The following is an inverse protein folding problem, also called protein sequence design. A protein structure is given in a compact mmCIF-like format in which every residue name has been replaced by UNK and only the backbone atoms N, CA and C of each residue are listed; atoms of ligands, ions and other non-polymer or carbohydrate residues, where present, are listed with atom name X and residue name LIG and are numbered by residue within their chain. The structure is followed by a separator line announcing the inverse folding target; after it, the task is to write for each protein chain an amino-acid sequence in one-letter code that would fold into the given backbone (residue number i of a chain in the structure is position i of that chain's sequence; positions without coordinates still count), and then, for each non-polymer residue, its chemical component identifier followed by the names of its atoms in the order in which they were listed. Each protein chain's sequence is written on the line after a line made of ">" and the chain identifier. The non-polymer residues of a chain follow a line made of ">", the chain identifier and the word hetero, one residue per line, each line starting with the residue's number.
data_IF_205019364175
#
_entry.id   IF_205019364175
#
_cell.length_a   1.000
_cell.length_b   1.000
_cell.length_c   1.000
_cell.angle_alpha   90.00
_cell.angle_beta   90.00
_cell.angle_gamma   90.00
#
_symmetry.space_group_name_H-M   'P 1'
#
loop_
_entity.id
_entity.type
_entity.pdbx_description
1 polymer ?
#
# COMPACT_ATOMS: atom_id res chain seq x y z
N UNK A 1 -54.92 13.28 48.20
CA UNK A 1 -53.27 14.05 49.16
C UNK A 1 -52.52 14.40 47.99
N UNK A 2 -52.36 15.55 48.31
CA UNK A 2 -51.08 16.08 49.17
C UNK A 2 -49.44 15.17 48.95
N UNK A 3 -48.52 15.50 48.14
CA UNK A 3 -48.30 17.03 47.95
C UNK A 3 -46.69 16.64 47.39
N UNK A 4 -46.49 18.26 46.36
CA UNK A 4 -45.44 18.79 46.50
C UNK A 4 -43.95 18.38 46.91
N UNK A 5 -42.69 18.58 46.37
CA UNK A 5 -42.14 19.60 46.26
C UNK A 5 -40.79 19.58 45.73
N UNK A 6 -40.29 20.79 44.59
CA UNK A 6 -39.64 21.52 44.49
C UNK A 6 -38.17 21.33 44.95
N UNK A 7 -37.20 21.36 44.90
CA UNK A 7 -36.25 22.40 45.45
C UNK A 7 -34.32 22.86 44.64
N UNK A 8 -34.64 24.10 44.58
CA UNK A 8 -34.19 24.86 43.64
C UNK A 8 -32.60 25.14 43.95
N UNK A 9 -31.68 25.47 42.48
CA UNK A 9 -30.62 26.18 42.72
C UNK A 9 -29.08 26.27 43.63
N UNK A 10 -28.33 27.27 43.18
CA UNK A 10 -27.11 27.22 42.47
C UNK A 10 -25.73 27.42 42.93
N UNK A 11 -24.92 27.52 41.92
CA UNK A 11 -23.91 27.56 41.63
C UNK A 11 -22.98 28.82 42.91
N UNK A 12 -21.86 29.27 43.50
CA UNK A 12 -21.19 30.02 43.36
C UNK A 12 -19.75 29.63 43.46
N UNK A 13 -18.88 30.35 42.63
CA UNK A 13 -17.10 30.32 42.78
C UNK A 13 -16.67 30.59 43.97
N UNK A 14 -15.50 31.29 44.46
CA UNK A 14 -14.99 32.06 44.88
C UNK A 14 -13.15 32.70 43.84
N UNK A 15 -13.16 33.79 44.22
CA UNK A 15 -11.94 34.41 43.47
C UNK A 15 -10.71 34.29 44.47
N UNK A 16 -9.98 34.18 43.35
CA UNK A 16 -7.77 34.66 43.57
C UNK A 16 -7.63 34.87 44.75
N UNK A 17 -6.36 34.64 44.79
CA UNK A 17 -5.00 35.97 45.70
C UNK A 17 -3.96 35.52 45.11
N UNK A 18 -2.50 36.38 44.52
CA UNK A 18 -1.42 36.62 44.25
C UNK A 18 -0.53 35.93 45.44
N UNK A 19 0.88 35.59 44.93
CA UNK A 19 2.29 36.09 44.72
C UNK A 19 2.89 35.39 43.90
N UNK A 20 3.42 36.39 42.68
CA UNK A 20 5.02 36.49 42.55
C UNK A 20 5.95 35.95 43.10
N UNK A 21 7.32 35.88 42.69
CA UNK A 21 8.01 36.17 41.40
C UNK A 21 9.23 34.84 41.48
N UNK A 22 9.85 34.96 40.08
CA UNK A 22 10.14 36.41 38.84
C UNK A 22 11.07 35.60 37.54
N UNK A 23 10.94 37.05 37.03
CA UNK A 23 11.63 36.66 35.85
C UNK A 23 13.26 36.59 35.52
N UNK A 24 13.19 35.74 34.50
CA UNK A 24 14.61 36.14 33.80
C UNK A 24 14.88 35.72 32.56
N UNK A 25 14.61 36.19 31.28
CA UNK A 25 15.34 36.60 30.28
C UNK A 25 15.28 38.13 29.89
N UNK A 26 16.34 38.63 29.73
CA UNK A 26 16.18 38.23 27.93
C UNK A 26 17.82 38.63 26.66
N UNK A 27 18.10 37.81 25.99
CA UNK A 27 18.31 38.30 24.83
C UNK A 27 19.56 39.66 24.72
N UNK A 28 20.34 39.71 23.65
CA UNK A 28 20.88 38.55 22.04
C UNK A 28 22.49 39.53 22.42
N UNK A 29 23.40 38.31 21.54
CA UNK A 29 24.69 39.71 21.10
C UNK A 29 24.93 38.96 19.40
N UNK A 30 25.30 40.71 18.53
CA UNK A 30 25.35 40.29 17.62
C UNK A 30 27.10 40.00 17.04
N UNK A 31 26.79 39.39 16.17
CA UNK A 31 27.49 39.41 14.75
C UNK A 31 29.05 39.90 15.34
N UNK A 32 30.09 39.49 14.63
CA UNK A 32 31.08 40.46 14.05
C UNK A 32 31.64 39.45 12.93
N UNK A 33 31.88 40.09 11.68
CA UNK A 33 32.34 39.68 10.22
C UNK A 33 33.74 39.69 10.31
N UNK A 34 34.73 39.36 9.50
CA UNK A 34 36.20 39.45 8.59
C UNK A 34 37.11 38.62 8.98
N UNK A 35 37.66 37.78 8.44
CA UNK A 35 38.37 38.32 7.43
C UNK A 35 38.63 36.67 6.57
N UNK A 36 38.76 37.45 4.66
CA UNK A 36 39.34 36.20 3.82
C UNK A 36 40.86 36.07 3.94
N UNK A 37 41.03 34.66 3.59
CA UNK A 37 42.23 34.10 2.91
C UNK A 37 42.63 32.81 2.69
N UNK A 38 42.15 31.81 1.51
CA UNK A 38 43.39 31.47 0.55
C UNK A 38 44.32 30.20 0.88
N UNK A 39 44.46 29.54 0.38
CA UNK A 39 44.35 29.12 -0.78
C UNK A 39 45.60 27.74 -0.78
N UNK A 40 45.15 26.27 -1.50
CA UNK A 40 46.18 25.62 -1.66
C UNK A 40 46.28 24.11 -1.21
N UNK A 41 45.86 23.07 -2.24
CA UNK A 41 46.34 21.92 -2.52
C UNK A 41 45.80 20.82 -1.69
N UNK A 42 45.58 19.09 -1.88
CA UNK A 42 45.74 19.11 -3.80
C UNK A 42 44.93 17.72 -3.87
N UNK A 43 44.09 17.64 -5.17
CA UNK A 43 44.21 16.15 -5.71
C UNK A 43 44.25 15.56 -6.37
N UNK A 44 45.17 14.35 -5.90
CA UNK A 44 45.62 13.51 -6.84
C UNK A 44 44.59 12.10 -7.52
N UNK A 45 44.64 12.46 -8.65
CA UNK A 45 44.16 11.24 -9.04
C UNK A 45 45.13 9.86 -9.68
N UNK A 46 44.72 9.04 -9.16
CA UNK A 46 45.73 7.53 -9.50
C UNK A 46 44.84 7.21 -10.89
N UNK A 47 45.68 7.20 -11.75
CA UNK A 47 45.56 6.69 -13.06
C UNK A 47 46.14 5.13 -12.65
N UNK A 48 45.41 4.18 -13.12
CA UNK A 48 45.56 2.70 -13.45
C UNK A 48 45.55 2.79 -14.16
N UNK A 49 46.44 2.35 -15.18
CA UNK A 49 46.70 1.63 -16.50
C UNK A 49 46.79 0.38 -16.06
N UNK A 50 45.66 -0.19 -17.43
CA UNK A 50 46.00 -1.65 -17.15
C UNK A 50 47.20 -2.03 -18.66
N UNK A 51 48.15 -3.46 -18.16
CA UNK A 51 48.52 -4.14 -19.43
C UNK A 51 47.44 -4.84 -19.85
N UNK A 52 46.95 -4.70 -21.65
CA UNK A 52 46.14 -5.87 -22.40
C UNK A 52 47.73 -7.14 -22.48
N UNK A 53 47.44 -7.93 -22.09
CA UNK A 53 48.01 -9.41 -22.53
C UNK A 53 46.77 -10.19 -23.20
N UNK A 54 47.54 -9.87 -24.75
CA UNK A 54 46.81 -10.83 -26.10
C UNK A 54 47.34 -12.07 -26.19
N UNK A 55 46.92 -13.13 -25.61
CA UNK A 55 46.88 -14.44 -25.91
C UNK A 55 45.84 -15.65 -25.52
N UNK A 56 45.16 -15.68 -26.23
CA UNK A 56 44.31 -17.29 -26.60
C UNK A 56 43.26 -17.42 -27.61
N UNK A 57 43.78 -17.16 -29.01
CA UNK A 57 42.41 -17.81 -29.86
C UNK A 57 42.67 -18.95 -29.78
N UNK A 58 41.14 -19.37 -29.84
CA UNK A 58 40.86 -20.86 -30.23
C UNK A 58 40.30 -21.49 -29.36
N UNK A 59 38.93 -21.55 -28.55
CA UNK A 59 38.27 -22.32 -28.28
C UNK A 59 37.02 -22.06 -28.86
N UNK A 60 36.43 -23.36 -29.93
CA UNK A 60 35.03 -23.34 -30.14
C UNK A 60 34.26 -23.76 -28.62
N UNK A 61 33.54 -22.13 -28.63
CA UNK A 61 32.57 -22.68 -27.72
C UNK A 61 31.14 -22.39 -28.71
N UNK A 62 30.81 -24.01 -29.00
CA UNK A 62 29.27 -24.03 -29.30
C UNK A 62 28.35 -22.87 -28.84
N UNK A 63 27.64 -22.70 -29.49
CA UNK A 63 26.57 -21.60 -28.47
C UNK A 63 25.26 -22.38 -27.74
N UNK A 64 25.70 -22.55 -26.60
CA UNK A 64 24.48 -23.25 -25.83
C UNK A 64 23.37 -22.74 -26.43
N UNK A 65 22.39 -23.57 -26.80
CA UNK A 65 20.73 -23.02 -26.79
C UNK A 65 20.56 -22.34 -25.34
N UNK A 66 20.49 -20.74 -25.67
CA UNK A 66 19.58 -19.96 -24.46
C UNK A 66 18.32 -20.83 -24.60
N UNK A 67 18.09 -21.91 -23.57
CA UNK A 67 16.10 -21.81 -23.23
C UNK A 67 15.88 -21.53 -23.03
N UNK A 68 15.23 -20.62 -23.63
CA UNK A 68 14.34 -19.22 -23.24
C UNK A 68 13.87 -19.71 -21.84
N UNK A 69 14.32 -19.52 -20.87
CA UNK A 69 13.56 -19.47 -20.01
C UNK A 69 11.73 -18.60 -19.43
N UNK A 70 10.75 -18.85 -20.73
CA UNK A 70 9.54 -18.27 -21.08
C UNK A 70 9.10 -18.24 -19.57
N UNK A 71 9.47 -16.77 -19.84
CA UNK A 71 8.35 -16.15 -18.28
C UNK A 71 7.05 -16.13 -18.49
N UNK A 72 6.23 -16.15 -17.51
CA UNK A 72 4.92 -15.83 -17.54
C UNK A 72 3.95 -14.81 -18.14
N UNK A 73 3.70 -14.89 -19.34
CA UNK A 73 3.14 -13.46 -19.94
C UNK A 73 2.55 -12.77 -18.96
N UNK A 74 1.79 -11.30 -18.96
CA UNK A 74 0.87 -10.60 -18.10
C UNK A 74 -0.20 -11.43 -18.31
N UNK A 75 -0.97 -11.76 -19.23
CA UNK A 75 -2.42 -12.23 -19.34
C UNK A 75 -2.52 -13.34 -18.29
N UNK A 76 -0.99 -14.44 -18.11
CA UNK A 76 -0.81 -15.98 -17.40
C UNK A 76 -0.90 -15.53 -16.09
N UNK A 77 -0.05 -14.09 -15.74
CA UNK A 77 -0.33 -13.76 -14.18
C UNK A 77 -1.32 -13.47 -13.69
N UNK A 78 -2.05 -12.60 -14.60
CA UNK A 78 -3.54 -12.24 -14.38
C UNK A 78 -4.51 -12.99 -14.20
N UNK A 79 -4.26 -14.27 -14.96
CA UNK A 79 -5.23 -15.09 -14.43
C UNK A 79 -4.88 -15.94 -13.29
N UNK A 80 -3.44 -16.36 -13.34
CA UNK A 80 -3.29 -16.84 -11.85
C UNK A 80 -3.36 -15.67 -10.73
N UNK A 81 -3.98 -14.41 -11.15
CA UNK A 81 -4.10 -13.82 -9.95
C UNK A 81 -5.96 -14.41 -9.54
N UNK A 82 -6.62 -13.87 -10.83
CA UNK A 82 -8.01 -14.45 -10.82
C UNK A 82 -7.89 -15.58 -10.21
N UNK A 83 -7.46 -17.02 -10.52
CA UNK A 83 -7.59 -18.13 -9.79
C UNK A 83 -7.63 -17.92 -7.78
N UNK A 84 -6.97 -17.36 -7.72
CA UNK A 84 -6.25 -16.84 -5.92
C UNK A 84 -7.70 -16.59 -5.40
N UNK A 85 -8.11 -15.31 -5.91
CA UNK A 85 -9.23 -15.09 -5.43
C UNK A 85 -10.41 -16.29 -5.37
N UNK A 86 -10.47 -17.50 -6.25
CA UNK A 86 -11.47 -18.61 -6.58
C UNK A 86 -10.91 -19.45 -5.66
N UNK A 87 -9.80 -19.85 -5.06
CA UNK A 87 -9.14 -21.14 -4.57
C UNK A 87 -9.90 -20.78 -3.15
N UNK A 88 -10.23 -21.78 -2.53
CA UNK A 88 -10.45 -22.25 -1.21
C UNK A 88 -9.96 -21.08 -0.13
N UNK A 89 -8.55 -21.46 -0.09
CA UNK A 89 -7.92 -20.20 0.90
C UNK A 89 -7.85 -19.06 0.49
N UNK A 90 -8.17 -18.68 1.99
CA UNK A 90 -8.02 -16.49 1.24
C UNK A 90 -6.61 -16.67 0.74
N UNK A 91 -6.43 -15.51 -0.03
CA UNK A 91 -5.49 -14.96 -0.70
C UNK A 91 -4.97 -14.08 0.40
N UNK A 92 -3.84 -13.89 0.91
CA UNK A 92 -3.08 -13.37 1.79
C UNK A 92 -2.02 -12.67 0.87
N UNK A 93 -2.17 -11.22 1.15
CA UNK A 93 -1.15 -10.29 -0.16
C UNK A 93 -0.60 -9.70 0.97
N UNK A 94 0.67 -9.62 0.96
CA UNK A 94 1.65 -8.66 1.58
C UNK A 94 1.65 -7.19 1.31
N UNK A 95 1.47 -6.08 1.74
CA UNK A 95 1.79 -4.59 0.91
C UNK A 95 3.20 -4.35 1.06
N UNK A 96 3.45 -4.15 -0.35
CA UNK A 96 5.01 -3.33 -0.27
C UNK A 96 4.88 -2.06 -1.02
N UNK A 97 6.46 -1.25 -1.18
CA UNK A 97 6.13 0.08 -1.20
C UNK A 97 7.21 0.34 -2.54
N UNK A 98 8.36 -0.42 -2.25
CA UNK A 98 9.67 -0.55 -3.11
C UNK A 98 10.13 -2.03 -3.88
N UNK A 99 11.59 -1.92 -4.95
CA UNK A 99 12.04 -3.17 -5.07
C UNK A 99 12.16 -4.24 -4.38
N UNK A 100 12.55 -3.30 -3.27
CA UNK A 100 13.80 -4.47 -1.99
C UNK A 100 12.54 -5.08 -1.03
N UNK A 101 11.86 -4.43 -0.69
CA UNK A 101 10.43 -5.15 0.20
C UNK A 101 9.96 -6.32 -0.93
N UNK A 102 9.52 -5.61 -1.97
CA UNK A 102 8.96 -6.73 -2.66
C UNK A 102 9.97 -8.35 -3.31
N UNK A 103 10.95 -7.82 -3.24
CA UNK A 103 12.18 -8.99 -3.51
C UNK A 103 12.19 -9.90 -2.27
N UNK A 104 12.40 -9.44 -0.66
CA UNK A 104 12.47 -9.84 0.22
C UNK A 104 10.50 -10.41 0.52
N UNK A 105 9.71 -9.77 0.25
CA UNK A 105 8.84 -11.04 0.44
C UNK A 105 8.31 -11.90 -0.71
N UNK A 106 8.84 -11.83 -1.75
CA UNK A 106 8.85 -12.44 -2.90
C UNK A 106 9.31 -14.11 -2.79
N UNK A 107 11.18 -13.77 -1.78
CA UNK A 107 11.97 -14.94 -1.54
C UNK A 107 10.95 -16.04 -0.99
N UNK A 108 9.98 -15.22 0.17
CA UNK A 108 9.30 -16.25 0.29
C UNK A 108 8.59 -17.53 0.05
N UNK A 109 8.54 -18.59 0.38
CA UNK A 109 7.87 -19.99 -0.18
C UNK A 109 6.24 -19.93 -0.35
N UNK A 110 5.89 -18.94 0.52
CA UNK A 110 4.26 -18.85 0.73
C UNK A 110 3.76 -17.41 0.23
N UNK A 111 4.64 -17.09 -1.09
CA UNK A 111 3.90 -15.30 -1.52
C UNK A 111 3.47 -15.99 -2.80
N UNK A 112 2.41 -16.02 -2.63
CA UNK A 112 1.40 -16.45 -3.96
C UNK A 112 0.97 -15.30 -5.04
N UNK A 113 1.19 -14.04 -4.60
CA UNK A 113 0.80 -12.58 -5.20
C UNK A 113 1.01 -11.31 -3.94
N UNK A 114 1.58 -10.47 -4.82
CA UNK A 114 2.14 -9.35 -4.01
C UNK A 114 0.97 -8.13 -4.29
N UNK A 115 0.70 -7.20 -2.93
CA UNK A 115 -0.04 -6.17 -3.43
C UNK A 115 1.08 -4.79 -3.11
N UNK A 116 0.66 -3.79 -4.26
CA UNK A 116 1.63 -2.26 -3.66
C UNK A 116 0.68 -1.07 -2.70
N UNK A 117 1.37 -0.71 -1.59
CA UNK A 117 0.61 0.25 -0.82
C UNK A 117 0.67 1.46 -1.68
N UNK A 118 -0.23 2.18 -1.99
CA UNK A 118 -0.33 3.46 -2.15
C UNK A 118 -0.03 3.98 -1.32
N UNK A 119 -0.27 4.68 -0.50
CA UNK A 119 0.32 5.29 1.00
C UNK A 119 1.76 5.17 1.05
N UNK A 120 2.29 4.04 1.18
CA UNK A 120 3.60 3.81 1.32
C UNK A 120 3.90 4.06 0.10
N UNK A 121 4.06 3.90 -0.78
CA UNK A 121 4.63 4.95 -2.61
C UNK A 121 4.31 6.19 -2.16
N UNK A 122 3.64 6.72 -1.88
CA UNK A 122 3.16 8.27 -1.53
C UNK A 122 4.34 9.15 -0.60
N UNK A 123 4.58 7.61 0.36
CA UNK A 123 5.24 8.39 1.78
C UNK A 123 7.05 8.51 0.94
N UNK A 124 6.95 7.08 0.38
CA UNK A 124 8.81 6.76 -0.31
C UNK A 124 9.04 8.09 -0.96
N UNK A 125 7.91 9.17 -1.79
CA UNK A 125 8.16 10.05 -2.18
C UNK A 125 8.13 11.48 -1.91
N UNK A 126 7.78 11.38 -0.94
CA UNK A 126 7.06 12.52 0.28
C UNK A 126 5.83 13.64 -0.26
N UNK A 127 5.25 12.33 -0.97
CA UNK A 127 3.82 12.92 -0.90
C UNK A 127 2.82 12.63 0.09
N UNK A 128 1.96 13.12 0.49
CA UNK A 128 0.47 12.55 1.00
C UNK A 128 0.06 11.45 0.47
N UNK A 129 -0.60 10.89 1.13
CA UNK A 129 -1.53 9.20 0.78
C UNK A 129 -2.95 9.81 -0.32
N UNK A 130 -3.22 9.52 -1.38
CA UNK A 130 -3.89 10.00 -2.36
C UNK A 130 -3.31 11.23 -2.72
N UNK A 131 -2.33 11.68 -2.68
CA UNK A 131 -1.93 12.74 -3.61
C UNK A 131 -0.49 12.62 -4.56
N UNK A 132 -0.09 11.29 -5.10
CA UNK A 132 0.48 11.14 -5.59
C UNK A 132 0.72 11.29 -7.34
N UNK A 133 1.06 11.78 -8.08
CA UNK A 133 1.38 11.87 -9.43
C UNK A 133 0.84 10.21 -10.01
N UNK A 134 -0.06 9.80 -10.98
CA UNK A 134 -0.20 9.15 -11.97
C UNK A 134 1.26 8.33 -12.50
N UNK A 135 1.90 9.13 -12.81
CA UNK A 135 3.50 8.50 -13.66
C UNK A 135 4.14 8.34 -12.46
N UNK A 136 4.15 8.99 -11.18
CA UNK A 136 5.13 8.62 -10.30
C UNK A 136 4.48 6.97 -9.59
N UNK A 137 3.49 7.00 -9.51
CA UNK A 137 2.93 5.58 -9.65
C UNK A 137 3.23 4.64 -10.22
N UNK A 138 2.91 4.99 -11.35
CA UNK A 138 2.94 3.45 -12.62
C UNK A 138 4.50 3.43 -12.43
N UNK A 139 5.06 4.25 -12.37
CA UNK A 139 6.90 4.35 -12.45
C UNK A 139 6.82 3.29 -11.21
N UNK A 140 7.02 3.08 -10.04
CA UNK A 140 7.19 2.39 -8.71
C UNK A 140 6.40 1.11 -8.86
N UNK A 141 5.22 1.15 -9.06
CA UNK A 141 4.85 -0.48 -9.36
C UNK A 141 5.15 -1.00 -10.34
N UNK A 142 5.57 -0.56 -11.36
CA UNK A 142 6.26 -1.37 -12.66
C UNK A 142 7.38 -1.73 -12.57
N UNK A 143 7.97 -0.82 -11.88
CA UNK A 143 9.63 -1.24 -11.26
C UNK A 143 9.51 -2.45 -10.16
N UNK A 144 8.71 -2.57 -8.87
CA UNK A 144 8.02 -3.58 -8.40
C UNK A 144 7.43 -4.97 -9.30
N UNK A 145 6.63 -4.50 -10.31
CA UNK A 145 6.16 -5.82 -11.14
C UNK A 145 7.44 -6.34 -11.62
N UNK A 146 8.47 -5.46 -12.26
CA UNK A 146 9.35 -6.11 -13.22
C UNK A 146 10.61 -6.72 -12.27
N UNK A 147 10.53 -6.62 -10.50
CA UNK A 147 11.27 -6.91 -9.71
C UNK A 147 11.12 -8.40 -9.29
N UNK A 148 9.75 -9.22 -9.65
CA UNK A 148 9.21 -10.28 -8.60
C UNK A 148 8.88 -11.06 -10.07
N UNK A 149 8.75 -12.60 -9.97
CA UNK A 149 8.09 -13.47 -10.65
C UNK A 149 6.47 -13.72 -10.56
N UNK A 150 5.87 -13.35 -9.28
CA UNK A 150 4.89 -13.39 -8.80
C UNK A 150 3.33 -12.79 -9.22
N UNK A 151 2.53 -12.70 -9.37
CA UNK A 151 1.48 -11.79 -9.73
C UNK A 151 1.38 -10.03 -8.85
N UNK A 152 1.41 -9.27 -9.42
CA UNK A 152 1.21 -7.88 -8.25
C UNK A 152 0.01 -7.50 -8.89
N UNK A 153 -0.79 -6.73 -7.74
CA UNK A 153 -1.91 -5.90 -7.83
C UNK A 153 -1.67 -4.52 -7.49
N UNK A 154 -1.91 -3.38 -7.86
CA UNK A 154 -1.55 -2.21 -7.48
C UNK A 154 -2.67 -1.91 -6.80
N UNK A 155 -2.44 -0.79 -5.90
CA UNK A 155 -3.23 0.36 -5.83
C UNK A 155 -3.11 1.72 -6.36
N UNK A 156 -4.08 1.51 -6.83
CA UNK A 156 -4.40 2.85 -7.96
C UNK A 156 -5.00 4.04 -7.33
N UNK A 157 -5.50 3.94 -6.36
CA UNK A 157 -6.24 5.27 -5.74
C UNK A 157 -7.15 5.55 -6.35
N UNK A 158 -8.02 6.25 -7.01
CA UNK A 158 -9.32 6.41 -7.57
C UNK A 158 -9.57 6.51 -8.81
N UNK A 159 -8.18 5.84 -9.45
CA UNK A 159 -7.93 6.14 -10.58
C UNK A 159 -7.47 7.18 -11.74
N UNK A 160 -6.98 8.11 -10.63
CA UNK A 160 -6.16 8.87 -11.29
C UNK A 160 -6.78 10.03 -12.02
N UNK A 161 -8.10 10.11 -12.18
CA UNK A 161 -9.00 10.99 -13.31
C UNK A 161 -9.59 9.93 -14.19
N UNK A 162 -8.58 9.21 -14.92
CA UNK A 162 -9.01 8.46 -15.75
C UNK A 162 -8.20 6.89 -15.28
N UNK A 163 -9.63 6.15 -14.88
CA UNK A 163 -9.47 5.04 -14.46
C UNK A 163 -8.89 3.60 -15.67
N UNK A 164 -9.44 4.01 -16.58
CA UNK A 164 -9.45 3.01 -17.78
C UNK A 164 -7.92 3.52 -18.32
N UNK A 165 -7.25 4.74 -18.80
CA UNK A 165 -5.60 4.97 -18.89
C UNK A 165 -5.00 5.03 -17.97
N UNK A 166 -5.32 4.54 -16.72
CA UNK A 166 -4.90 4.15 -15.78
C UNK A 166 -4.03 2.65 -15.59
N UNK A 167 -5.46 1.93 -15.75
CA UNK A 167 -5.06 0.61 -16.11
C UNK A 167 -4.22 -0.07 -17.54
N UNK A 168 -4.40 0.44 -18.14
CA UNK A 168 -3.86 0.52 -19.49
C UNK A 168 -2.12 0.81 -19.32
N UNK A 169 -2.07 1.54 -18.84
CA UNK A 169 -0.54 1.76 -18.06
C UNK A 169 0.04 1.15 -17.26
N UNK A 170 -0.74 0.72 -16.15
CA UNK A 170 -0.54 -0.39 -15.38
C UNK A 170 -0.31 -1.68 -15.96
N UNK A 171 -1.21 -2.16 -17.19
CA UNK A 171 -0.80 -3.01 -17.48
C UNK A 171 0.31 -3.61 -18.17
N UNK A 172 0.85 -2.02 -19.23
CA UNK A 172 2.04 -1.91 -19.92
C UNK A 172 3.44 -1.96 -18.75
N UNK A 173 3.00 -1.92 -17.23
CA UNK A 173 3.80 -1.85 -17.21
C UNK A 173 3.98 -3.31 -16.45
N UNK A 174 3.35 -4.37 -16.33
CA UNK A 174 3.09 -5.64 -15.99
C UNK A 174 2.63 -5.79 -14.85
N UNK A 175 1.68 -4.85 -14.45
CA UNK A 175 0.85 -5.13 -13.07
C UNK A 175 -0.43 -5.99 -14.14
N UNK A 176 -1.49 -6.75 -12.86
CA UNK A 176 -2.28 -7.68 -13.18
C UNK A 176 -3.41 -7.61 -12.50
N UNK A 177 -3.50 -7.01 -11.67
CA UNK A 177 -4.90 -6.49 -10.96
C UNK A 177 -4.23 -5.27 -10.22
N UNK A 178 -6.01 -4.77 -9.52
CA UNK A 178 -6.05 -3.34 -8.93
C UNK A 178 -6.41 -3.66 -7.91
N UNK A 179 -6.62 -2.08 -6.84
CA UNK A 179 -7.60 -1.73 -6.23
C UNK A 179 -8.10 -0.24 -6.84
N UNK A 180 -8.88 0.01 -7.29
CA UNK A 180 -9.52 1.14 -7.66
C UNK A 180 -10.65 1.65 -6.63
N UNK A 181 -10.67 2.95 -5.98
CA UNK A 181 -11.66 3.42 -4.61
C UNK A 181 -12.37 4.32 -5.68
N UNK A 182 -13.64 4.21 -5.37
CA UNK A 182 -14.78 4.85 -5.64
C UNK A 182 -14.85 6.67 -4.58
N UNK A 183 -14.28 6.51 -3.92
CA UNK A 183 -14.40 7.77 -2.94
C UNK A 183 -15.36 8.15 -2.30
N UNK A 184 -16.28 7.10 -2.39
CA UNK A 184 -17.84 7.05 -2.22
C UNK A 184 -18.80 8.49 -3.51
N UNK A 185 -17.81 8.70 -4.31
CA UNK A 185 -18.46 9.78 -5.34
C UNK A 185 -19.85 8.97 -5.83
N UNK A 186 -21.27 9.15 -6.33
CA UNK A 186 -21.97 8.67 -6.90
C UNK A 186 -21.80 7.28 -7.41
N UNK A 187 -22.81 6.34 -7.32
CA UNK A 187 -22.81 4.85 -7.63
C UNK A 187 -22.61 4.97 -9.00
N UNK A 188 -23.26 5.19 -10.06
CA UNK A 188 -23.42 5.54 -11.58
C UNK A 188 -21.63 6.06 -11.90
N UNK A 189 -21.23 6.77 -11.18
CA UNK A 189 -19.83 7.79 -11.71
C UNK A 189 -18.72 6.04 -11.39
N UNK A 190 -19.27 5.88 -10.13
CA UNK A 190 -18.24 4.30 -9.20
C UNK A 190 -18.66 3.07 -10.60
N UNK A 191 -19.74 3.00 -10.84
CA UNK A 191 -19.80 1.53 -12.40
C UNK A 191 -19.04 1.99 -13.32
N UNK A 192 -19.67 3.31 -13.61
CA UNK A 192 -18.94 3.47 -14.94
C UNK A 192 -16.93 3.76 -14.77
N UNK A 193 -16.35 4.18 -13.86
CA UNK A 193 -14.90 3.70 -13.40
C UNK A 193 -14.79 2.50 -13.76
N UNK A 194 -15.34 1.10 -12.91
CA UNK A 194 -14.85 -0.13 -13.17
C UNK A 194 -15.47 -0.63 -14.50
N UNK A 195 -16.57 -0.03 -15.35
CA UNK A 195 -16.69 -0.79 -17.09
C UNK A 195 -15.16 -0.39 -17.45
N UNK A 196 -14.87 1.50 -17.22
CA UNK A 196 -13.77 1.75 -18.02
C UNK A 196 -12.42 0.79 -17.60
N UNK A 197 -12.31 0.36 -16.64
CA UNK A 197 -11.09 -0.24 -16.26
C UNK A 197 -11.51 -2.01 -17.06
N UNK A 198 -12.24 -2.35 -17.21
CA UNK A 198 -12.47 -4.22 -17.74
C UNK A 198 -12.60 -3.65 -18.93
N UNK A 199 -13.15 -2.53 -19.84
CA UNK A 199 -13.47 -2.39 -21.25
C UNK A 199 -11.45 -2.52 -21.40
N UNK A 200 -10.80 -1.63 -20.81
CA UNK A 200 -9.38 -1.22 -21.01
C UNK A 200 -8.33 -2.20 -20.94
N UNK A 201 -8.71 -3.68 -20.22
CA UNK A 201 -8.15 -4.42 -19.82
C UNK A 201 -8.53 -5.64 -21.22
N UNK A 202 -9.38 -5.62 -21.36
CA UNK A 202 -10.18 -6.23 -22.57
C UNK A 202 -9.40 -5.66 -23.61
N UNK A 203 -9.39 -4.54 -24.15
CA UNK A 203 -8.83 -3.98 -25.00
C UNK A 203 -7.33 -4.29 -25.37
N UNK A 204 -6.59 -4.62 -24.12
CA UNK A 204 -5.00 -5.26 -23.80
C UNK A 204 -5.26 -6.84 -23.77
N UNK A 205 -6.18 -7.38 -23.84
CA UNK A 205 -5.92 -8.97 -23.82
C UNK A 205 -5.95 -9.65 -22.09
N UNK A 206 -5.66 -8.79 -21.24
CA UNK A 206 -5.35 -9.38 -20.22
C UNK A 206 -6.55 -9.21 -18.80
N UNK A 207 -7.08 -10.49 -19.10
CA UNK A 207 -7.84 -10.45 -17.77
C UNK A 207 -7.52 -10.27 -16.31
N UNK A 208 -7.51 -8.88 -16.13
CA UNK A 208 -6.95 -8.22 -15.18
C UNK A 208 -8.12 -8.23 -13.70
N UNK A 209 -7.27 -8.67 -12.58
CA UNK A 209 -8.11 -8.73 -11.73
C UNK A 209 -8.26 -7.44 -11.21
N UNK A 210 -9.50 -6.87 -10.90
CA UNK A 210 -10.13 -5.37 -10.50
C UNK A 210 -10.20 -5.95 -8.92
N UNK A 211 -10.36 -5.85 -7.86
CA UNK A 211 -10.26 -5.29 -6.73
C UNK A 211 -11.41 -4.25 -6.35
N UNK A 212 -12.44 -3.76 -6.35
CA UNK A 212 -13.12 -2.05 -6.46
C UNK A 212 -13.14 -2.48 -5.34
N UNK A 213 -12.86 -0.76 -4.83
CA UNK A 213 -13.19 -0.48 -3.23
C UNK A 213 -14.44 -0.03 -3.28
N UNK A 214 -14.78 0.07 -2.18
CA UNK A 214 -15.69 0.77 -1.65
C UNK A 214 -14.99 1.71 -0.83
N UNK A 215 -15.70 2.74 -0.48
CA UNK A 215 -15.32 3.42 0.90
C UNK A 215 -16.34 3.93 2.05
N UNK A 216 -17.97 3.23 1.62
CA UNK A 216 -19.03 3.31 2.41
C UNK A 216 -18.37 3.03 4.04
N UNK A 217 -17.37 2.25 4.04
CA UNK A 217 -17.06 2.16 5.43
C UNK A 217 -16.27 3.52 5.92
N UNK A 218 -15.17 3.78 5.47
CA UNK A 218 -14.03 4.68 5.78
C UNK A 218 -14.23 6.06 5.46
N UNK A 219 -15.13 6.13 4.20
CA UNK A 219 -15.38 7.78 4.28
C UNK A 219 -17.17 7.72 4.26
N UNK A 220 -17.76 6.86 5.33
CA UNK A 220 -19.37 6.72 5.65
C UNK A 220 -19.46 8.08 6.68
N UNK A 221 -18.32 8.77 7.28
CA UNK A 221 -18.83 9.26 8.20
C UNK A 221 -19.33 8.99 9.57
N UNK A 222 -20.60 10.12 10.06
CA UNK A 222 -21.46 9.40 11.35
C UNK A 222 -22.43 8.58 10.88
N UNK A 223 -22.73 7.80 9.90
CA UNK A 223 -24.01 6.63 9.41
C UNK A 223 -23.55 5.75 10.55
N UNK A 224 -24.95 5.63 10.29
CA UNK A 224 -25.21 4.12 10.99
C UNK A 224 -24.30 2.83 10.49
N UNK A 225 -24.20 2.25 11.27
CA UNK A 225 -23.12 1.02 10.53
C UNK A 225 -23.97 0.13 9.53
N UNK A 226 -25.32 -0.52 10.06
CA UNK A 226 -26.36 -0.80 9.02
C UNK A 226 -26.58 -0.41 7.77
N UNK A 227 -26.60 1.11 7.49
CA UNK A 227 -26.58 2.42 6.42
C UNK A 227 -25.02 1.54 5.17
N UNK A 228 -24.06 1.82 6.20
CA UNK A 228 -23.08 1.22 5.76
C UNK A 228 -22.42 0.10 4.83
N UNK A 229 -23.32 -1.25 5.74
CA UNK A 229 -23.29 -2.31 5.21
C UNK A 229 -24.66 -2.12 4.12
N UNK A 230 -25.25 -1.82 3.90
CA UNK A 230 -26.52 -1.75 2.71
C UNK A 230 -25.63 -1.15 1.47
N UNK A 231 -24.89 -0.15 1.68
CA UNK A 231 -24.21 0.76 0.74
C UNK A 231 -23.25 -0.02 0.31
N UNK A 232 -22.15 -0.44 1.35
CA UNK A 232 -21.53 -1.29 0.68
C UNK A 232 -21.77 -3.00 -0.28
N UNK A 233 -22.68 -3.39 -0.11
CA UNK A 233 -23.93 -4.34 -0.40
C UNK A 233 -23.75 -3.85 -1.83
N UNK A 234 -24.69 -2.58 -1.83
CA UNK A 234 -25.39 -2.15 -3.21
C UNK A 234 -24.25 -1.40 -4.03
N UNK A 235 -23.05 -0.64 -3.48
CA UNK A 235 -21.84 -0.73 -4.24
C UNK A 235 -21.00 -2.09 -5.04
N UNK A 236 -21.41 -2.90 -3.98
CA UNK A 236 -20.22 -4.22 -4.21
C UNK A 236 -21.06 -4.80 -5.44
N UNK A 237 -22.41 -5.38 -5.19
CA UNK A 237 -23.08 -6.12 -6.44
C UNK A 237 -22.99 -5.41 -7.97
N UNK A 238 -23.03 -3.50 -7.88
CA UNK A 238 -23.06 -3.21 -8.39
C UNK A 238 -21.70 -3.11 -10.01
N UNK A 239 -20.12 -3.16 -8.86
CA UNK A 239 -19.00 -3.36 -9.30
C UNK A 239 -18.72 -4.66 -10.10
N UNK A 240 -19.78 -5.82 -9.34
CA UNK A 240 -19.16 -7.23 -9.61
C UNK A 240 -20.01 -7.40 -11.22
N UNK A 241 -21.17 -6.66 -10.79
CA UNK A 241 -22.10 -6.36 -12.00
C UNK A 241 -21.49 -6.46 -13.48
N UNK A 242 -20.57 -4.73 -12.92
CA UNK A 242 -19.61 -4.63 -14.07
C UNK A 242 -18.02 -5.34 -14.52
N UNK A 243 -18.26 -6.51 -13.97
CA UNK A 243 -17.02 -7.33 -14.08
C UNK A 243 -16.29 -7.21 -13.04
N UNK A 244 -15.73 -6.42 -11.99
CA UNK A 244 -14.74 -6.60 -11.06
C UNK A 244 -15.02 -8.17 -10.57
N UNK A 245 -13.69 -8.29 -10.03
CA UNK A 245 -13.12 -9.71 -9.61
C UNK A 245 -13.78 -9.72 -8.48
N UNK A 246 -13.20 -8.76 -7.31
CA UNK A 246 -14.19 -8.84 -5.93
C UNK A 246 -14.13 -7.49 -5.57
N UNK A 247 -14.56 -7.37 -4.45
CA UNK A 247 -15.01 -5.67 -3.48
C UNK A 247 -14.11 -5.99 -2.56
N UNK A 248 -13.47 -4.82 -2.17
CA UNK A 248 -12.44 -4.32 -1.05
C UNK A 248 -13.76 -3.24 -0.11
N UNK A 249 -13.94 -4.30 1.13
CA UNK A 249 -14.30 -3.06 1.91
C UNK A 249 -13.29 -3.00 3.45
N UNK A 250 -12.76 -1.56 3.49
CA UNK A 250 -12.07 -1.55 4.40
C UNK A 250 -12.57 -1.04 5.40
N UNK A 251 -11.70 -1.52 6.86
CA UNK A 251 -12.49 -0.87 8.01
C UNK A 251 -11.68 -2.46 8.91
N UNK A 252 -12.16 -2.21 10.14
CA UNK A 252 -12.29 -3.14 11.05
C UNK A 252 -13.52 -3.96 10.95
N UNK A 253 -13.83 -4.42 10.45
CA UNK A 253 -15.04 -4.81 10.31
C UNK A 253 -14.76 -6.92 11.28
N UNK A 254 -16.15 -6.40 12.30
CA UNK A 254 -16.21 -7.87 12.82
C UNK A 254 -16.75 -8.71 12.42
N UNK A 255 -17.21 -10.38 12.79
CA UNK A 255 -17.83 -11.20 12.13
C UNK A 255 -18.98 -11.30 11.55
N UNK A 256 -19.82 -10.26 12.50
CA UNK A 256 -21.26 -9.91 11.72
C UNK A 256 -21.47 -9.04 10.75
N UNK A 257 -20.78 -8.12 11.21
CA UNK A 257 -20.66 -7.24 9.77
C UNK A 257 -20.17 -8.05 8.44
N UNK A 258 -18.93 -9.05 8.49
CA UNK A 258 -18.09 -9.70 7.42
C UNK A 258 -19.43 -10.32 7.02
N UNK A 259 -20.43 -11.21 8.19
CA UNK A 259 -21.25 -12.38 7.42
C UNK A 259 -22.29 -11.56 6.42
N UNK A 260 -22.39 -10.42 6.57
CA UNK A 260 -23.37 -9.61 6.23
C UNK A 260 -22.73 -9.57 4.62
N UNK A 261 -21.44 -8.92 4.38
CA UNK A 261 -21.10 -8.49 3.66
C UNK A 261 -21.15 -9.35 2.61
N UNK A 262 -20.62 -10.63 3.51
CA UNK A 262 -20.28 -12.11 2.05
C UNK A 262 -21.63 -12.52 1.85
N UNK A 263 -22.68 -12.81 2.20
CA UNK A 263 -24.00 -13.17 2.17
C UNK A 263 -24.77 -11.54 1.02
N UNK A 264 -24.17 -10.76 0.94
CA UNK A 264 -24.66 -9.63 0.59
C UNK A 264 -24.05 -9.69 -1.01
N UNK A 265 -22.80 -9.28 -0.49
CA UNK A 265 -22.04 -9.37 -2.11
C UNK A 265 -21.18 -11.08 -2.71
N UNK A 266 -21.25 -11.99 -1.92
CA UNK A 266 -21.36 -13.18 -2.62
C UNK A 266 -20.06 -13.61 -1.62
N UNK A 267 -19.66 -14.92 -1.50
CA UNK A 267 -19.30 -15.86 -0.98
C UNK A 267 -17.51 -16.25 -1.84
N UNK A 268 -16.70 -15.78 -1.61
CA UNK A 268 -15.16 -15.53 -2.52
C UNK A 268 -15.27 -14.10 -2.71
N UNK A 269 -16.07 -13.27 -2.79
CA UNK A 269 -16.02 -11.71 -3.15
C UNK A 269 -15.78 -10.98 -2.58
N UNK A 270 -15.96 -11.15 -1.35
CA UNK A 270 -15.15 -9.77 -0.52
C UNK A 270 -13.40 -9.91 0.05
N UNK A 271 -12.97 -8.37 -0.43
CA UNK A 271 -11.68 -8.50 0.19
C UNK A 271 -11.69 -7.55 1.42
N UNK A 272 -10.97 -7.95 2.16
CA UNK A 272 -10.67 -7.13 3.38
C UNK A 272 -9.35 -6.72 3.80
N UNK A 273 -8.91 -5.90 4.78
CA UNK A 273 -7.61 -5.53 5.52
C UNK A 273 -7.66 -5.92 6.74
N UNK A 274 -6.10 -6.29 7.31
CA UNK A 274 -5.45 -6.65 8.59
C UNK A 274 -5.46 -5.82 9.00
N UNK A 275 -5.95 -4.99 10.09
CA UNK A 275 -5.78 -3.55 10.95
C UNK A 275 -5.19 -4.56 11.93
N UNK A 276 -4.67 -3.78 13.36
CA UNK A 276 -4.63 -4.03 14.77
C UNK A 276 -6.33 -3.83 15.31
N UNK A 277 -6.83 -4.57 16.33
CA UNK A 277 -8.28 -5.16 16.36
C UNK A 277 -9.20 -5.75 15.31
N UNK A 278 -8.86 -5.85 14.01
CA UNK A 278 -9.61 -6.96 13.25
C UNK A 278 -9.35 -8.15 13.24
N UNK A 279 -10.33 -9.17 12.87
CA UNK A 279 -10.42 -10.70 12.63
C UNK A 279 -8.89 -11.34 12.37
N UNK A 280 -8.60 -12.20 12.18
CA UNK A 280 -7.46 -13.16 11.63
C UNK A 280 -7.93 -13.44 10.49
N UNK A 281 -6.94 -13.30 9.39
CA UNK A 281 -6.90 -14.07 8.11
C UNK A 281 -7.85 -15.50 8.57
N UNK A 282 -7.61 -16.42 9.31
CA UNK A 282 -8.28 -17.59 9.32
C UNK A 282 -9.71 -17.70 9.68
N UNK A 283 -9.96 -16.23 10.37
CA UNK A 283 -11.18 -15.79 10.70
C UNK A 283 -11.90 -15.22 9.59
N UNK A 284 -11.63 -14.65 8.61
CA UNK A 284 -11.88 -13.94 7.69
C UNK A 284 -12.44 -15.51 6.42
N UNK A 285 -11.74 -16.43 6.82
CA UNK A 285 -11.69 -17.27 5.83
C UNK A 285 -12.85 -17.80 6.02
N UNK A 286 -13.05 -18.53 7.29
CA UNK A 286 -14.02 -19.18 7.27
C UNK A 286 -15.39 -18.32 7.84
N UNK A 287 -15.41 -17.13 7.46
CA UNK A 287 -16.51 -16.36 6.94
C UNK A 287 -16.70 -16.01 5.43
N UNK A 288 -15.90 -16.81 4.27
CA UNK A 288 -15.84 -17.13 3.10
C UNK A 288 -15.14 -15.13 2.35
N UNK A 289 -14.34 -14.72 3.29
CA UNK A 289 -13.96 -13.58 2.39
C UNK A 289 -12.81 -14.34 1.58
N UNK A 290 -12.38 -13.76 0.33
CA UNK A 290 -11.85 -14.14 -0.78
C UNK A 290 -9.86 -13.63 -0.65
N UNK A 291 -10.05 -12.41 0.01
CA UNK A 291 -8.34 -11.68 0.16
C UNK A 291 -8.61 -10.68 1.36
N UNK A 292 -7.33 -11.22 2.05
CA UNK A 292 -6.69 -10.23 2.87
C UNK A 292 -5.43 -9.31 2.46
N UNK A 293 -5.56 -7.98 2.93
CA UNK A 293 -4.28 -7.00 2.54
C UNK A 293 -3.86 -6.71 4.08
N UNK A 294 -2.52 -5.80 4.13
CA UNK A 294 -2.25 -5.16 4.90
C UNK A 294 -1.69 -3.95 5.41
N UNK A 295 -1.96 -2.89 3.75
CA UNK A 295 -2.05 -1.78 3.85
C UNK A 295 -0.75 -1.08 3.74
N UNK A 296 0.13 0.59 4.55
CA UNK A 296 1.11 0.50 4.74
C UNK A 296 1.77 0.15 6.17
N UNK A 297 0.85 -0.69 6.80
CA UNK A 297 1.56 -1.85 8.02
C UNK A 297 2.82 -2.23 8.19
N UNK A 298 3.23 -2.92 6.66
CA UNK A 298 4.21 -3.95 6.89
C UNK A 298 5.40 -2.66 6.66
N UNK A 299 5.23 -1.47 5.91
CA UNK A 299 5.76 -0.43 6.10
C UNK A 299 6.09 0.13 7.56
N UNK A 300 5.10 0.20 7.92
CA UNK A 300 5.29 0.79 9.72
C UNK A 300 6.17 0.14 10.73
N UNK A 301 5.83 -1.50 10.37
CA UNK A 301 6.67 -2.50 10.86
C UNK A 301 7.99 -2.22 10.44
N UNK A 302 8.63 -2.48 9.70
CA UNK A 302 9.81 -2.11 8.87
C UNK A 302 10.80 -0.90 9.68
N UNK A 303 9.99 0.46 9.60
CA UNK A 303 10.17 1.80 9.91
C UNK A 303 10.45 1.55 11.54
N UNK A 304 9.79 0.79 12.01
CA UNK A 304 9.70 0.85 13.52
C UNK A 304 11.02 -0.39 13.44
N UNK A 305 11.84 -1.03 12.77
CA UNK A 305 12.43 -1.62 13.18
C UNK A 305 14.05 -1.02 12.94
N UNK A 306 13.94 -0.44 11.91
CA UNK A 306 14.95 0.55 11.59
C UNK A 306 15.41 1.77 12.84
N UNK A 307 14.15 2.28 13.26
CA UNK A 307 13.99 3.26 14.56
C UNK A 307 14.75 2.58 15.56
N UNK A 308 14.56 1.28 15.58
CA UNK A 308 14.53 0.49 17.21
C UNK A 308 16.78 0.41 16.75
N UNK A 309 16.49 0.41 15.77
CA UNK A 309 18.22 -0.36 15.31
C UNK A 309 19.03 0.84 15.11
N UNK A 310 18.60 1.86 14.88
CA UNK A 310 19.35 3.60 15.01
C UNK A 310 19.40 3.98 16.81
N UNK A 311 18.50 3.52 17.14
CA UNK A 311 18.63 3.54 18.89
C UNK A 311 19.56 2.91 19.18
N UNK A 312 19.66 1.57 19.12
CA UNK A 312 20.82 1.19 19.33
C UNK A 312 22.15 1.30 19.06
N UNK A 313 22.26 1.96 17.47
CA UNK A 313 23.52 2.07 17.17
C UNK A 313 23.76 3.54 17.33
N UNK A 314 23.02 4.59 17.95
CA UNK A 314 23.84 5.52 18.75
C UNK A 314 23.96 4.84 20.36
N UNK A 315 23.50 4.48 20.89
CA UNK A 315 23.72 3.83 22.42
C UNK A 315 25.09 2.90 22.45
N UNK A 316 24.73 2.06 21.15
CA UNK A 316 25.89 0.96 21.37
C UNK A 316 26.68 0.75 20.45
N UNK A 317 26.79 1.40 18.96
CA UNK A 317 27.15 1.33 17.95
C UNK A 317 27.65 -0.16 17.77
N UNK A 318 26.97 -1.01 17.81
CA UNK A 318 26.77 -2.82 17.48
C UNK A 318 25.75 -2.91 16.56
N UNK A 319 26.35 -3.86 15.49
CA UNK A 319 25.14 -3.84 14.11
C UNK A 319 24.76 -5.90 14.84
N UNK A 320 23.71 -6.00 14.55
CA UNK A 320 23.64 -7.32 14.67
C UNK A 320 23.71 -8.29 13.65
N UNK A 321 24.14 -9.42 13.58
CA UNK A 321 24.61 -10.44 13.35
C UNK A 321 23.81 -11.09 12.23
N UNK A 322 23.67 -11.70 11.09
CA UNK A 322 22.49 -12.64 10.73
C UNK A 322 21.96 -12.03 10.28
N UNK A 323 21.90 -10.50 9.35
CA UNK A 323 21.55 -9.56 8.75
C UNK A 323 21.26 -10.32 6.83
N UNK A 324 19.86 -10.41 6.59
CA UNK A 324 19.92 -11.22 4.74
C UNK A 324 20.42 -10.22 3.86
N UNK A 325 21.14 -10.35 3.46
CA UNK A 325 21.70 -9.63 2.22
C UNK A 325 20.94 -8.20 1.35
N UNK A 326 21.29 -7.10 0.99
CA UNK A 326 20.13 -7.01 -0.17
C UNK A 326 20.93 -7.40 -1.66
N UNK A 327 19.81 -7.84 -2.00
CA UNK A 327 20.12 -8.30 -3.67
C UNK A 327 20.59 -9.71 -3.95
#
# INVERSE_FOLDING_TARGET
>A
MLGATDIHRPDQSPKRTRRSRGRNQPKPTRFISLCSLNDQHGIYPVSITAPLDDQDRNSRLVPAEVTSVEGMTTAAKAQTLIDLYDAPEILRVVNVWDVVGARAVAALPETKAIATAGHGIAASFGYDDGSTPRDVMIDMVGRIAAAVRVPVTADLDDGYGDAGETTRLAIAAGVVGANVEDRLKPLAESVAAVEAIIKAAEAEGVPFALNARTDAFVRGGGRPVEESVADAIQRGRAFLDAGATAVFVPGILDANITRQLVEGIGERKVSVIGLPGALTAAAYEALGVARISYGPLPQRVALTALQELASDLYGTGAIPAGLPALN
#
